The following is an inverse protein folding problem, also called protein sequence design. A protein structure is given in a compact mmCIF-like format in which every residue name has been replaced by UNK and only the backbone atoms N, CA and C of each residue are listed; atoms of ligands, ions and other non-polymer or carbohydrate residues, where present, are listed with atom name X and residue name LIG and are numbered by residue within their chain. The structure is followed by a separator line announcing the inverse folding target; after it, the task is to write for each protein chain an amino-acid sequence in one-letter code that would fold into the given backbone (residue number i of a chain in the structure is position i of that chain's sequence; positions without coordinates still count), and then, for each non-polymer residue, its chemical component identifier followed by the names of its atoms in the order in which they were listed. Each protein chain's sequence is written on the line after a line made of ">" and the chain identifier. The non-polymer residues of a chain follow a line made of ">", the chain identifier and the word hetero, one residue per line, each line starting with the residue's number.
data_IF_069324274555
#
_entry.id   IF_069324274555
#
_cell.length_a   1.000
_cell.length_b   1.000
_cell.length_c   1.000
_cell.angle_alpha   90.00
_cell.angle_beta   90.00
_cell.angle_gamma   90.00
#
_symmetry.space_group_name_H-M   'P 1'
#
loop_
_entity.id
_entity.type
_entity.pdbx_description
1 polymer ?
#
# COMPACT_ATOMS: atom_id res chain seq x y z
N UNK A 1 -18.00 -24.32 3.97
CA UNK A 1 -17.46 -23.51 3.23
C UNK A 1 -16.58 -24.00 2.59
N UNK A 2 -16.43 -24.51 1.27
CA UNK A 2 -15.44 -24.98 0.27
C UNK A 2 -14.09 -23.80 0.27
N UNK A 3 -13.23 -23.79 0.49
CA UNK A 3 -12.09 -23.00 0.24
C UNK A 3 -11.95 -23.13 -0.80
N UNK A 4 -12.46 -22.96 -2.05
CA UNK A 4 -11.71 -22.90 -3.55
C UNK A 4 -10.35 -22.37 -3.43
N UNK A 5 -9.57 -23.46 -3.65
CA UNK A 5 -8.13 -23.55 -3.72
C UNK A 5 -8.08 -23.23 -4.95
N UNK A 6 -7.52 -22.00 -5.31
CA UNK A 6 -7.39 -21.53 -6.51
C UNK A 6 -6.46 -22.19 -7.18
N UNK A 7 -6.19 -22.95 -8.23
CA UNK A 7 -5.50 -23.56 -9.22
C UNK A 7 -4.17 -23.29 -9.42
N UNK A 8 -3.00 -23.84 -9.12
CA UNK A 8 -1.78 -23.37 -8.60
C UNK A 8 -0.82 -24.38 -9.67
N UNK A 9 0.11 -23.75 -10.39
CA UNK A 9 1.35 -25.00 -11.11
C UNK A 9 2.04 -24.95 -9.57
N UNK A 10 2.46 -24.34 -8.97
CA UNK A 10 3.76 -24.53 -7.97
C UNK A 10 2.84 -23.99 -6.50
N UNK A 11 3.19 -24.75 -5.75
CA UNK A 11 2.62 -24.19 -3.99
C UNK A 11 4.27 -24.52 -3.09
N UNK A 12 4.52 -23.60 -2.65
CA UNK A 12 5.14 -23.85 -1.09
C UNK A 12 4.47 -24.16 -0.05
N UNK A 13 4.45 -25.37 0.44
CA UNK A 13 3.73 -25.22 1.75
C UNK A 13 4.31 -24.22 3.25
N UNK A 14 3.12 -23.30 2.47
CA UNK A 14 3.39 -22.12 3.56
C UNK A 14 2.47 -22.33 4.94
N UNK A 15 2.62 -22.55 6.04
CA UNK A 15 2.43 -22.59 7.27
C UNK A 15 1.00 -21.69 7.67
N UNK A 16 1.07 -20.49 6.98
CA UNK A 16 0.59 -19.37 7.22
C UNK A 16 -0.55 -18.97 5.91
N UNK A 17 -1.75 -19.03 6.32
CA UNK A 17 -2.73 -18.62 5.12
C UNK A 17 -3.51 -16.61 5.66
N UNK A 18 -3.33 -16.10 4.23
CA UNK A 18 -3.87 -14.67 4.87
C UNK A 18 -4.93 -14.44 3.98
N UNK A 19 -5.81 -13.66 5.09
CA UNK A 19 -7.67 -13.09 4.50
C UNK A 19 -6.95 -12.27 3.07
N UNK A 20 -7.41 -12.90 1.55
CA UNK A 20 -7.27 -12.20 0.68
C UNK A 20 -8.69 -11.62 0.49
N UNK A 21 -9.37 -11.49 1.08
CA UNK A 21 -11.29 -11.40 0.45
C UNK A 21 -11.42 -9.78 0.37
N UNK A 22 -10.08 -8.58 0.65
CA UNK A 22 -10.09 -7.53 0.33
C UNK A 22 -8.91 -6.82 1.05
N UNK A 23 -8.62 -6.07 0.57
CA UNK A 23 -6.63 -5.12 0.71
C UNK A 23 -7.08 -4.92 2.66
N UNK A 24 -8.20 -4.30 2.98
CA UNK A 24 -7.71 -4.13 4.27
C UNK A 24 -7.65 -5.07 5.48
N UNK A 25 -8.60 -6.19 4.54
CA UNK A 25 -8.49 -7.15 5.44
C UNK A 25 -6.93 -8.46 5.59
N UNK A 26 -6.69 -8.43 4.10
CA UNK A 26 -5.67 -8.87 4.17
C UNK A 26 -4.09 -8.12 4.53
N UNK A 27 -4.30 -6.46 4.18
CA UNK A 27 -3.38 -6.26 5.53
C UNK A 27 -3.08 -6.23 7.08
N UNK A 28 -4.76 -6.24 7.44
CA UNK A 28 -4.43 -6.48 9.20
C UNK A 28 -4.62 -7.85 9.26
N UNK A 29 -4.82 -8.47 8.47
CA UNK A 29 -4.42 -10.10 8.61
C UNK A 29 -2.63 -10.29 9.04
N UNK A 30 -1.97 -9.74 7.93
CA UNK A 30 -0.24 -9.45 7.78
C UNK A 30 0.26 -8.63 9.49
N UNK A 31 -0.80 -7.79 10.02
CA UNK A 31 -0.44 -6.78 11.30
C UNK A 31 -0.58 -7.46 12.24
N UNK A 32 -1.37 -8.14 12.16
CA UNK A 32 -2.46 -9.00 13.50
C UNK A 32 -0.92 -10.00 13.93
N UNK A 33 -0.72 -10.80 13.20
CA UNK A 33 0.80 -11.40 13.31
C UNK A 33 2.11 -10.80 13.71
N UNK A 34 1.99 -9.37 14.16
CA UNK A 34 2.97 -8.52 14.95
C UNK A 34 1.89 -7.67 15.74
N UNK A 35 1.18 -8.10 16.16
CA UNK A 35 0.64 -7.49 17.21
C UNK A 35 1.48 -7.16 18.45
N UNK A 36 2.56 -7.87 19.08
CA UNK A 36 3.13 -7.52 20.16
C UNK A 36 3.77 -5.98 19.53
N UNK A 37 4.18 -5.66 18.56
CA UNK A 37 5.11 -4.68 17.92
C UNK A 37 4.15 -3.31 17.39
N UNK A 38 2.27 -4.05 17.28
CA UNK A 38 1.76 -3.15 17.37
C UNK A 38 1.41 -2.60 18.73
N UNK A 39 1.34 -3.21 20.00
CA UNK A 39 1.00 -2.89 21.10
C UNK A 39 1.74 -2.07 22.06
N UNK A 40 3.35 -2.59 20.88
CA UNK A 40 4.71 -1.47 21.10
C UNK A 40 4.31 -0.54 21.02
N UNK A 41 4.10 -0.40 19.56
CA UNK A 41 3.80 1.56 18.82
C UNK A 41 2.50 1.94 19.44
N UNK A 42 1.42 1.74 20.05
CA UNK A 42 0.59 1.71 20.48
C UNK A 42 0.90 2.63 21.92
N UNK A 43 1.33 2.05 23.04
CA UNK A 43 1.34 2.20 24.33
C UNK A 43 2.73 2.96 23.97
N UNK A 44 3.61 3.03 23.58
CA UNK A 44 5.08 4.35 22.46
C UNK A 44 3.48 5.76 22.55
N UNK A 45 3.14 5.25 21.66
CA UNK A 45 2.08 6.77 21.71
C UNK A 45 1.42 7.48 22.35
N UNK A 46 0.27 6.78 23.32
CA UNK A 46 0.08 7.16 24.57
C UNK A 46 0.77 7.72 25.74
N UNK A 47 2.27 7.21 25.70
CA UNK A 47 3.16 7.45 26.46
C UNK A 47 3.76 8.84 25.93
N UNK A 48 4.14 8.94 24.96
CA UNK A 48 3.82 10.25 24.19
C UNK A 48 3.32 11.33 24.26
N UNK A 49 2.10 10.59 23.87
CA UNK A 49 0.98 12.27 24.31
C UNK A 49 0.70 12.20 25.54
N UNK A 50 0.48 11.37 26.81
CA UNK A 50 0.87 11.57 28.28
C UNK A 50 1.74 12.52 28.78
N UNK A 51 3.13 12.04 28.18
CA UNK A 51 4.33 13.29 28.81
C UNK A 51 4.10 14.64 27.69
N UNK A 52 3.91 14.78 26.55
CA UNK A 52 3.23 16.06 26.11
C UNK A 52 2.68 16.64 26.57
N UNK A 53 1.82 16.27 27.38
CA UNK A 53 0.75 17.31 28.54
C UNK A 53 1.18 17.33 29.56
N UNK A 54 2.46 17.02 30.11
CA UNK A 54 2.72 17.59 31.76
C UNK A 54 3.62 19.29 31.37
N UNK A 55 4.14 19.24 29.94
CA UNK A 55 4.86 20.45 29.81
C UNK A 55 4.17 21.96 29.97
N UNK A 56 2.50 21.63 29.67
CA UNK A 56 1.74 22.81 29.25
C UNK A 56 1.13 22.66 31.35
N UNK A 57 0.96 21.42 32.40
CA UNK A 57 0.88 21.71 33.09
C UNK A 57 1.76 22.44 34.14
N UNK A 58 3.19 21.92 34.27
CA UNK A 58 4.16 22.22 34.75
C UNK A 58 4.38 23.93 34.92
N UNK A 59 4.35 24.25 33.35
CA UNK A 59 4.89 25.73 33.06
C UNK A 59 3.56 26.60 33.93
N UNK A 60 2.27 26.03 33.85
CA UNK A 60 1.00 26.94 34.50
C UNK A 60 1.61 26.47 36.09
N UNK A 61 2.05 25.56 36.91
CA UNK A 61 2.66 25.58 38.08
C UNK A 61 3.76 26.87 38.15
N UNK A 62 4.77 26.96 37.58
CA UNK A 62 5.95 27.31 37.74
C UNK A 62 5.31 28.87 37.46
N UNK A 63 4.44 29.37 36.82
CA UNK A 63 3.69 30.30 36.64
C UNK A 63 2.87 31.31 38.27
N UNK A 64 2.51 30.18 38.66
CA UNK A 64 1.74 30.49 39.78
C UNK A 64 2.86 30.53 41.51
N UNK A 65 3.74 30.06 40.74
CA UNK A 65 4.93 29.81 41.82
C UNK A 65 5.88 31.50 41.85
N UNK A 66 6.42 31.78 40.30
CA UNK A 66 7.01 33.23 40.44
C UNK A 66 5.66 34.03 40.94
N UNK A 67 4.45 33.84 40.82
CA UNK A 67 3.94 34.98 41.12
C UNK A 67 3.20 34.60 42.32
N UNK A 68 3.40 34.16 43.47
CA UNK A 68 3.63 33.80 44.78
C UNK A 68 4.10 34.83 45.53
N UNK A 69 3.50 35.13 46.49
CA UNK A 69 4.30 36.14 47.58
C UNK A 69 5.87 35.83 47.92
N UNK A 70 6.10 34.85 48.12
CA UNK A 70 7.15 34.00 48.09
C UNK A 70 7.92 32.74 47.50
N UNK A 71 8.32 33.46 45.92
CA UNK A 71 8.36 32.48 44.70
C UNK A 71 10.02 31.44 45.58
N UNK A 72 10.01 30.30 45.63
CA UNK A 72 11.19 29.01 45.94
C UNK A 72 11.81 28.96 44.41
N UNK A 73 12.86 29.46 44.60
CA UNK A 73 14.11 29.08 43.34
C UNK A 73 14.34 27.46 43.45
N UNK A 74 14.04 26.98 44.85
CA UNK A 74 14.31 25.12 44.94
C UNK A 74 13.20 24.84 44.14
N UNK A 75 11.97 25.00 44.36
CA UNK A 75 10.88 24.43 43.85
C UNK A 75 10.60 25.00 42.18
N UNK A 76 11.14 26.14 41.87
CA UNK A 76 11.21 26.38 40.51
C UNK A 76 12.15 25.02 39.49
N UNK A 77 13.35 24.71 40.25
CA UNK A 77 14.33 24.27 39.53
C UNK A 77 13.85 22.67 39.78
N UNK A 78 12.95 22.23 40.60
CA UNK A 78 12.34 21.19 40.57
C UNK A 78 11.43 20.74 39.35
N UNK A 79 11.14 22.30 39.05
CA UNK A 79 9.67 21.92 38.03
C UNK A 79 10.23 21.91 36.44
N UNK A 80 11.82 22.85 36.66
CA UNK A 80 12.71 22.65 35.92
C UNK A 80 13.55 21.27 35.35
N UNK A 81 13.73 20.50 36.70
CA UNK A 81 14.18 19.17 36.58
C UNK A 81 12.89 17.90 35.54
N UNK A 82 11.62 18.48 36.57
CA UNK A 82 10.39 17.66 35.37
C UNK A 82 9.96 17.61 34.58
N UNK A 83 10.22 19.40 33.62
CA UNK A 83 10.16 19.17 32.71
C UNK A 83 11.06 18.61 31.82
N UNK A 84 12.45 18.73 32.04
CA UNK A 84 13.59 17.78 31.62
C UNK A 84 13.30 16.33 31.17
N UNK A 85 13.14 15.64 32.57
CA UNK A 85 12.63 14.47 32.60
C UNK A 85 11.64 13.90 32.12
N UNK A 86 10.23 14.99 31.88
CA UNK A 86 9.36 14.53 31.22
C UNK A 86 9.55 14.65 29.28
N UNK A 87 10.43 15.42 29.10
CA UNK A 87 10.62 15.59 27.54
C UNK A 87 11.72 14.37 27.26
N UNK A 88 12.47 13.88 28.26
CA UNK A 88 13.29 12.81 27.75
C UNK A 88 12.34 11.78 27.98
N UNK A 89 11.47 11.00 28.95
CA UNK A 89 10.45 10.01 28.45
C UNK A 89 9.96 10.62 27.53
N UNK A 90 9.53 11.71 26.80
CA UNK A 90 8.24 11.40 25.50
C UNK A 90 9.20 11.43 24.62
N UNK A 91 10.54 11.83 24.69
CA UNK A 91 12.00 11.21 23.62
C UNK A 91 11.45 9.46 23.35
N UNK A 92 11.88 8.44 24.42
CA UNK A 92 11.74 7.21 25.10
C UNK A 92 10.05 6.44 24.28
N UNK A 93 9.47 7.32 24.53
CA UNK A 93 8.54 6.30 23.97
C UNK A 93 7.61 7.22 22.66
N UNK A 94 8.27 8.18 22.19
CA UNK A 94 8.50 8.30 20.42
C UNK A 94 9.31 7.13 19.95
N UNK A 95 10.56 6.83 20.42
CA UNK A 95 11.23 6.29 20.07
C UNK A 95 10.81 4.56 19.91
N UNK A 96 9.99 4.45 20.92
CA UNK A 96 9.47 2.84 20.99
C UNK A 96 8.20 3.06 20.27
N UNK A 97 7.10 3.85 19.85
CA UNK A 97 6.18 3.90 18.97
C UNK A 97 6.84 4.00 17.55
N UNK A 98 7.79 4.85 17.37
CA UNK A 98 8.31 4.96 15.99
C UNK A 98 9.01 3.10 15.23
N UNK A 99 10.00 2.80 16.44
CA UNK A 99 10.69 1.55 16.15
C UNK A 99 9.35 0.68 15.82
N UNK A 100 8.11 0.26 16.39
CA UNK A 100 7.10 -0.38 16.93
C UNK A 100 6.61 -0.75 15.96
N UNK A 101 6.13 0.72 14.78
CA UNK A 101 5.45 0.64 13.58
C UNK A 101 6.47 0.49 12.64
N UNK A 102 7.49 1.12 12.80
CA UNK A 102 8.68 0.56 11.41
C UNK A 102 8.88 -0.86 11.32
N UNK A 103 8.52 -1.62 12.74
CA UNK A 103 9.53 -2.98 12.58
C UNK A 103 7.93 -3.58 11.96
N UNK A 104 7.20 -3.38 12.45
CA UNK A 104 5.68 -3.64 11.60
C UNK A 104 5.46 -3.73 10.13
N UNK A 105 6.23 -2.21 9.60
CA UNK A 105 6.29 -2.01 8.12
C UNK A 105 7.40 -3.17 7.28
N UNK A 106 8.42 -2.84 7.88
CA UNK A 106 9.48 -4.00 7.22
C UNK A 106 9.12 -5.50 7.31
N UNK A 107 8.30 -5.88 8.24
CA UNK A 107 8.09 -6.99 8.24
C UNK A 107 6.80 -7.50 7.45
N UNK A 108 5.89 -6.64 7.52
CA UNK A 108 4.83 -6.64 6.32
C UNK A 108 5.43 -6.38 4.85
N UNK A 109 6.22 -6.10 4.69
CA UNK A 109 6.65 -5.45 2.93
C UNK A 109 7.51 -7.07 2.90
N UNK A 110 8.57 -7.51 3.58
CA UNK A 110 8.99 -8.40 3.27
C UNK A 110 7.77 -9.60 2.81
N UNK A 111 6.54 -10.10 4.18
CA UNK A 111 6.13 -11.10 4.16
C UNK A 111 4.78 -10.98 2.78
N UNK A 112 4.73 -9.77 2.02
CA UNK A 112 4.01 -9.46 1.19
C UNK A 112 4.82 -10.03 0.09
N UNK A 113 6.16 -9.72 -0.44
CA UNK A 113 6.94 -9.59 -1.32
C UNK A 113 7.59 -11.06 -1.31
N UNK A 114 7.20 -11.88 -0.50
CA UNK A 114 7.11 -13.24 -0.29
C UNK A 114 5.84 -13.73 -0.76
N UNK A 115 4.91 -13.58 -0.40
CA UNK A 115 3.91 -13.52 -0.82
C UNK A 115 3.41 -13.70 -2.32
N UNK A 116 3.67 -12.50 -2.66
CA UNK A 116 3.46 -12.41 -4.42
C UNK A 116 4.37 -12.84 -4.98
N UNK A 117 5.86 -12.94 -5.01
CA UNK A 117 7.33 -14.37 -5.44
C UNK A 117 6.28 -15.08 -5.60
N UNK A 118 5.68 -15.74 -4.90
CA UNK A 118 5.74 -17.84 -4.58
C UNK A 118 4.56 -17.74 -5.55
N UNK A 119 3.41 -16.55 -5.20
CA UNK A 119 2.20 -17.12 -6.01
C UNK A 119 2.55 -16.40 -7.78
N UNK A 120 3.10 -15.80 -8.00
CA UNK A 120 3.61 -15.70 -9.60
C UNK A 120 4.46 -16.71 -10.10
N UNK A 121 5.48 -17.29 -9.20
CA UNK A 121 5.67 -19.28 -9.12
C UNK A 121 4.74 -19.72 -9.83
N UNK A 122 3.78 -19.69 -8.94
CA UNK A 122 2.41 -21.00 -9.31
C UNK A 122 1.55 -20.01 -10.55
N UNK A 123 1.82 -19.19 -11.02
CA UNK A 123 0.84 -18.73 -12.25
C UNK A 123 1.34 -19.20 -13.32
N UNK A 124 0.73 -19.82 -14.54
CA UNK A 124 0.60 -20.22 -15.94
C UNK A 124 1.68 -19.40 -16.98
N UNK A 125 2.21 -20.06 -17.41
CA UNK A 125 2.44 -19.26 -18.50
C UNK A 125 1.62 -18.19 -19.67
N UNK A 126 -0.08 -19.00 -19.44
CA UNK A 126 -0.92 -17.89 -20.47
C UNK A 126 -1.22 -16.46 -19.15
N UNK A 127 -0.92 -16.51 -17.57
CA UNK A 127 -1.23 -15.55 -17.15
C UNK A 127 0.13 -14.73 -17.58
N UNK A 128 1.81 -15.27 -17.21
CA UNK A 128 3.16 -14.49 -17.70
C UNK A 128 2.39 -13.68 -19.40
N UNK A 129 2.18 -14.95 -20.28
CA UNK A 129 2.08 -13.71 -21.52
C UNK A 129 1.52 -13.08 -21.77
N UNK A 130 0.18 -12.97 -20.75
CA UNK A 130 -0.91 -11.46 -21.06
C UNK A 130 -0.37 -10.58 -19.79
N UNK A 131 0.25 -10.91 -19.08
CA UNK A 131 0.94 -9.74 -17.95
C UNK A 131 2.02 -8.85 -18.63
N UNK A 132 2.48 -7.66 -18.60
CA UNK A 132 3.53 -7.10 -18.83
C UNK A 132 4.60 -7.14 -17.79
N UNK A 133 5.82 -7.71 -18.15
CA UNK A 133 6.91 -7.91 -16.99
C UNK A 133 6.86 -6.53 -16.34
N UNK A 134 6.88 -5.14 -16.79
CA UNK A 134 7.05 -4.03 -16.26
C UNK A 134 5.67 -3.62 -14.95
N UNK A 135 4.36 -4.20 -15.57
CA UNK A 135 3.32 -3.59 -14.47
C UNK A 135 4.02 -4.96 -13.27
N UNK A 136 3.91 -5.84 -13.54
CA UNK A 136 4.44 -7.05 -12.31
C UNK A 136 5.66 -6.48 -11.50
N UNK A 137 6.62 -5.89 -12.14
CA UNK A 137 7.92 -5.47 -11.24
C UNK A 137 7.22 -4.45 -10.97
N UNK A 138 6.95 -3.41 -11.11
CA UNK A 138 5.92 -2.00 -10.85
C UNK A 138 5.56 -2.50 -9.07
N UNK A 139 4.62 -3.29 -9.40
CA UNK A 139 3.73 -4.12 -8.35
C UNK A 139 4.72 -4.53 -7.38
N UNK A 140 5.52 -5.70 -7.90
CA UNK A 140 6.54 -6.20 -6.98
C UNK A 140 7.48 -5.28 -5.91
N UNK A 141 7.77 -3.85 -6.05
CA UNK A 141 8.64 -2.68 -6.07
C UNK A 141 7.97 -2.02 -5.29
N UNK A 142 6.93 -1.06 -6.26
CA UNK A 142 6.72 0.51 -5.83
C UNK A 142 5.43 0.33 -5.03
N UNK A 143 4.66 -0.74 -5.46
CA UNK A 143 2.89 -1.28 -4.97
C UNK A 143 3.27 -1.99 -3.28
N UNK A 144 4.26 -2.51 -3.31
CA UNK A 144 4.71 -3.26 -2.07
C UNK A 144 5.15 -2.27 -1.28
N UNK A 145 6.40 -1.26 -1.49
CA UNK A 145 6.55 -0.15 -0.64
C UNK A 145 6.04 0.64 -0.34
N UNK A 146 4.43 0.52 -0.82
CA UNK A 146 3.42 1.81 -0.38
C UNK A 146 2.83 1.17 0.25
N UNK A 147 2.29 -0.10 0.23
CA UNK A 147 2.26 -0.81 1.55
C UNK A 147 2.60 -0.90 2.68
N UNK A 148 4.03 -0.80 3.38
CA UNK A 148 5.07 -0.63 4.00
C UNK A 148 4.68 1.16 4.60
N UNK A 149 4.45 1.82 3.64
CA UNK A 149 4.18 3.36 4.06
C UNK A 149 2.76 3.04 4.56
N UNK A 150 1.62 2.64 4.37
CA UNK A 150 0.71 2.58 5.24
C UNK A 150 0.80 2.38 6.47
N UNK A 151 2.00 1.71 6.92
CA UNK A 151 2.15 0.92 8.09
C UNK A 151 2.99 2.11 8.64
N UNK A 152 4.51 2.90 8.42
CA UNK A 152 5.35 3.82 8.56
C UNK A 152 5.52 4.44 7.30
N UNK A 153 5.13 6.21 7.51
CA UNK A 153 4.33 6.62 8.62
C UNK A 153 3.11 6.81 8.57
N UNK A 154 2.31 6.08 8.00
CA UNK A 154 1.07 6.24 7.65
C UNK A 154 -0.02 6.31 9.10
N UNK A 155 0.06 4.87 9.71
CA UNK A 155 -0.83 4.70 10.51
C UNK A 155 -0.06 5.04 11.89
N UNK A 156 1.56 5.29 11.88
CA UNK A 156 2.00 5.55 12.98
C UNK A 156 1.91 6.90 13.34
N UNK A 157 1.48 7.83 12.04
CA UNK A 157 1.19 9.26 12.52
C UNK A 157 -0.13 9.25 13.36
N UNK A 158 -1.18 8.59 12.21
CA UNK A 158 -2.73 8.75 12.42
C UNK A 158 -3.00 7.96 13.54
N UNK A 159 -2.68 6.78 14.63
CA UNK A 159 -2.44 6.37 15.62
C UNK A 159 -1.76 7.63 17.06
N UNK A 160 -0.35 8.47 16.69
CA UNK A 160 0.06 9.08 17.00
C UNK A 160 -0.44 10.30 17.77
N UNK A 161 -1.00 10.75 16.34
CA UNK A 161 -1.90 12.29 16.22
C UNK A 161 -3.21 12.13 17.29
N UNK A 162 -3.92 10.66 16.86
CA UNK A 162 -5.12 10.23 17.61
C UNK A 162 -5.36 10.87 19.17
N UNK A 163 -4.51 10.55 19.85
CA UNK A 163 -4.00 10.19 21.07
C UNK A 163 -3.75 12.60 21.32
N UNK A 164 -3.41 12.84 20.85
CA UNK A 164 -3.13 14.48 21.05
C UNK A 164 -4.58 15.04 20.74
N UNK A 165 -5.60 14.36 20.10
CA UNK A 165 -7.23 14.75 20.04
C UNK A 165 -7.89 14.74 21.91
N UNK A 166 -7.25 13.43 22.10
CA UNK A 166 -7.97 13.19 23.39
C UNK A 166 -7.60 13.39 24.39
N UNK A 167 -5.86 13.85 24.58
CA UNK A 167 -5.10 14.70 26.15
C UNK A 167 -5.83 15.47 26.47
N UNK A 168 -6.60 16.97 25.57
CA UNK A 168 -7.22 18.10 26.34
C UNK A 168 -8.66 17.74 26.89
N UNK A 169 -9.30 16.72 26.11
CA UNK A 169 -10.53 15.87 26.39
C UNK A 169 -10.50 15.46 27.73
N UNK A 170 -9.23 14.80 28.41
CA UNK A 170 -9.48 14.07 29.48
C UNK A 170 -8.55 15.10 30.64
N UNK A 171 -7.67 15.90 29.92
CA UNK A 171 -7.08 17.23 30.88
C UNK A 171 -7.81 18.03 31.38
N UNK A 172 -8.24 19.10 30.49
CA UNK A 172 -9.05 20.52 30.86
C UNK A 172 -10.47 20.12 31.68
N UNK A 173 -10.78 18.94 31.45
CA UNK A 173 -11.65 18.98 32.80
C UNK A 173 -11.64 18.71 34.50
N UNK A 174 -10.59 18.54 34.92
CA UNK A 174 -9.60 18.24 35.75
C UNK A 174 -9.53 20.00 36.32
N UNK A 175 -9.18 21.03 35.64
CA UNK A 175 -9.31 22.56 36.12
C UNK A 175 -10.67 23.11 36.11
N UNK A 176 -11.50 22.79 35.39
CA UNK A 176 -13.19 22.86 35.87
C UNK A 176 -13.77 22.23 34.69
N UNK A 177 -14.75 21.67 34.70
CA UNK A 177 -15.89 20.74 33.60
C UNK A 177 -16.03 21.90 32.59
N UNK A 178 -16.77 22.51 32.45
CA UNK A 178 -16.96 23.59 31.25
C UNK A 178 -16.03 23.75 30.07
N UNK A 179 -14.23 23.71 30.68
CA UNK A 179 -13.28 23.35 30.04
C UNK A 179 -13.11 22.40 28.85
N UNK A 180 -13.75 21.35 29.12
CA UNK A 180 -13.99 20.22 28.26
C UNK A 180 -14.94 21.06 26.76
N UNK A 181 -15.60 21.59 26.75
CA UNK A 181 -16.39 21.94 25.97
C UNK A 181 -15.54 22.46 24.40
N UNK A 182 -14.42 23.26 24.92
CA UNK A 182 -14.22 23.81 23.19
C UNK A 182 -13.17 22.75 22.92
N UNK A 183 -12.49 21.93 23.63
CA UNK A 183 -11.71 20.57 22.88
C UNK A 183 -12.68 19.61 22.08
N UNK A 184 -14.00 19.57 23.26
CA UNK A 184 -15.12 18.74 22.58
C UNK A 184 -15.60 19.16 20.97
N UNK A 185 -15.98 20.10 21.13
CA UNK A 185 -16.92 21.11 20.02
C UNK A 185 -15.70 21.26 18.70
N UNK A 186 -14.42 21.11 19.14
CA UNK A 186 -13.27 21.32 18.00
C UNK A 186 -13.26 19.80 17.45
N UNK A 187 -12.76 19.00 18.02
CA UNK A 187 -12.98 17.66 18.02
C UNK A 187 -13.98 17.19 17.23
N UNK A 188 -15.41 17.20 17.50
CA UNK A 188 -16.21 17.54 16.51
C UNK A 188 -16.69 17.64 14.96
N UNK A 189 -16.25 19.19 15.08
CA UNK A 189 -16.48 20.06 14.11
C UNK A 189 -15.02 19.43 13.09
N UNK A 190 -13.57 19.12 13.78
CA UNK A 190 -12.75 18.47 12.86
C UNK A 190 -13.03 17.61 12.11
N UNK A 191 -13.53 17.13 12.73
CA UNK A 191 -13.85 15.11 12.00
C UNK A 191 -15.12 15.73 11.13
N UNK A 192 -15.81 16.07 10.71
CA UNK A 192 -16.63 16.65 10.38
C UNK A 192 -16.18 17.32 8.87
N UNK A 193 -15.34 18.82 9.39
CA UNK A 193 -14.38 19.30 8.51
C UNK A 193 -13.87 18.79 7.23
N UNK A 194 -13.00 17.59 8.03
CA UNK A 194 -12.07 16.76 8.16
C UNK A 194 -12.44 15.95 6.70
N UNK A 195 -13.46 14.78 6.88
CA UNK A 195 -14.62 13.97 6.07
C UNK A 195 -14.69 14.76 4.70
N UNK A 196 -15.59 16.09 5.00
CA UNK A 196 -16.18 16.81 3.55
C UNK A 196 -15.27 17.50 3.13
N UNK A 197 -13.75 17.80 3.51
CA UNK A 197 -12.17 18.26 2.61
C UNK A 197 -11.72 17.01 1.85
N UNK A 198 -11.82 15.68 2.55
CA UNK A 198 -11.32 14.67 1.93
C UNK A 198 -12.23 14.00 0.55
N UNK A 199 -13.70 14.01 0.87
CA UNK A 199 -14.65 13.90 -0.01
C UNK A 199 -14.56 14.89 -1.35
N UNK A 200 -14.25 15.85 -0.78
CA UNK A 200 -14.21 17.29 -1.84
C UNK A 200 -12.73 17.40 -2.69
N UNK A 201 -11.95 16.86 -2.25
CA UNK A 201 -10.19 17.07 -2.63
C UNK A 201 -10.98 15.86 -3.84
N UNK A 202 -10.76 14.20 -3.01
CA UNK A 202 -10.99 13.55 -4.03
C UNK A 202 -10.92 13.53 -5.79
N UNK A 203 -11.74 14.24 -6.01
CA UNK A 203 -12.51 14.29 -7.32
C UNK A 203 -11.17 15.20 -8.23
N UNK A 204 -10.54 16.05 -7.04
CA UNK A 204 -9.49 17.14 -8.13
C UNK A 204 -8.62 16.47 -8.08
N UNK A 205 -7.95 15.82 -6.67
CA UNK A 205 -7.06 14.84 -7.26
C UNK A 205 -7.30 13.94 -8.42
N UNK A 206 -8.17 13.35 -8.31
CA UNK A 206 -7.95 12.48 -9.75
C UNK A 206 -8.03 12.76 -11.05
N UNK A 207 -8.78 14.17 -11.19
CA UNK A 207 -8.28 14.55 -12.61
C UNK A 207 -6.70 15.28 -12.98
N UNK A 208 -6.06 15.78 -11.33
CA UNK A 208 -4.75 16.24 -11.45
C UNK A 208 -4.05 15.07 -12.26
N UNK A 209 -3.84 13.94 -11.54
CA UNK A 209 -3.43 12.48 -11.81
C UNK A 209 -3.76 11.93 -13.03
N UNK A 210 -5.41 12.20 -13.48
CA UNK A 210 -5.16 11.82 -15.03
C UNK A 210 -4.71 12.57 -16.38
N UNK A 211 -4.81 14.28 -15.73
CA UNK A 211 -3.92 15.57 -16.83
C UNK A 211 -2.76 14.92 -16.74
N UNK A 212 -1.94 14.98 -15.85
CA UNK A 212 -0.39 14.50 -15.86
C UNK A 212 -0.06 13.01 -16.24
N UNK A 213 -0.80 11.86 -16.34
CA UNK A 213 -0.86 10.92 -17.10
C UNK A 213 -0.95 11.01 -18.38
N UNK A 214 -2.23 12.23 -19.00
CA UNK A 214 -2.28 12.74 -20.58
C UNK A 214 -1.08 12.72 -20.98
N UNK A 215 -0.38 13.88 -20.26
CA UNK A 215 0.96 15.01 -20.81
C UNK A 215 2.37 13.90 -20.36
N UNK A 216 2.37 12.98 -20.15
CA UNK A 216 3.09 12.33 -20.19
C UNK A 216 3.25 10.96 -21.31
N UNK A 217 1.90 10.68 -21.15
CA UNK A 217 1.41 9.56 -22.55
C UNK A 217 2.13 10.76 -23.58
N UNK A 218 1.80 11.52 -23.57
CA UNK A 218 1.76 12.47 -25.02
C UNK A 218 3.63 13.01 -24.93
N UNK A 219 3.89 12.98 -23.99
CA UNK A 219 5.60 13.37 -23.94
C UNK A 219 6.17 11.84 -24.81
N UNK A 220 5.98 10.78 -24.24
CA UNK A 220 6.22 9.54 -24.68
C UNK A 220 6.11 9.21 -26.15
N UNK A 221 4.90 9.68 -27.05
CA UNK A 221 5.00 9.42 -27.53
C UNK A 221 5.25 10.45 -28.84
N UNK A 222 5.65 11.58 -28.41
CA UNK A 222 6.66 13.01 -29.44
C UNK A 222 7.73 12.17 -29.18
N UNK A 223 8.11 11.53 -28.14
CA UNK A 223 9.88 11.22 -28.12
C UNK A 223 9.80 10.15 -28.82
N UNK A 224 9.00 8.91 -28.92
CA UNK A 224 8.94 7.59 -30.00
C UNK A 224 8.67 7.97 -31.10
N UNK A 225 8.06 8.90 -31.60
CA UNK A 225 7.68 9.28 -32.84
C UNK A 225 8.76 10.56 -33.34
N UNK A 226 9.65 10.96 -32.19
CA UNK A 226 10.58 12.37 -32.73
C UNK A 226 11.16 12.31 -34.41
N UNK A 227 11.61 11.05 -35.36
CA UNK A 227 11.52 11.19 -36.45
C UNK A 227 10.80 11.39 -37.44
N UNK A 228 9.41 10.98 -37.24
CA UNK A 228 8.04 11.02 -37.86
C UNK A 228 7.51 12.74 -37.81
N UNK A 229 7.85 13.27 -36.39
CA UNK A 229 7.92 14.91 -35.95
C UNK A 229 8.75 15.51 -36.73
N UNK A 230 9.87 15.46 -36.83
CA UNK A 230 11.22 15.85 -37.84
C UNK A 230 11.04 15.62 -39.26
N UNK A 231 11.24 14.64 -39.48
CA UNK A 231 10.47 14.08 -41.30
C UNK A 231 9.42 15.26 -42.10
N UNK A 232 8.46 15.78 -40.89
CA UNK A 232 7.52 15.77 -41.35
C UNK A 232 7.37 17.39 -41.15
N UNK A 233 8.00 17.95 -40.81
CA UNK A 233 8.09 19.66 -40.24
C UNK A 233 7.26 19.87 -39.24
N UNK A 234 6.75 19.09 -38.36
CA UNK A 234 5.51 19.05 -37.21
C UNK A 234 5.81 19.75 -35.88
N UNK A 235 6.79 20.52 -35.41
CA UNK A 235 7.40 20.65 -34.22
C UNK A 235 6.86 21.29 -33.84
N UNK A 236 6.11 22.42 -34.46
CA UNK A 236 5.27 24.18 -34.00
C UNK A 236 4.26 23.19 -33.67
N UNK A 237 3.38 21.88 -34.28
CA UNK A 237 2.33 21.67 -34.07
C UNK A 237 2.10 20.39 -32.85
N UNK A 238 3.37 20.25 -32.71
CA UNK A 238 3.47 18.94 -31.44
C UNK A 238 3.63 19.91 -30.13
N UNK A 239 4.15 21.04 -30.31
CA UNK A 239 4.45 21.93 -29.16
C UNK A 239 3.02 22.48 -28.58
N UNK A 240 2.37 22.83 -29.77
CA UNK A 240 0.92 23.08 -29.40
C UNK A 240 0.36 22.24 -28.64
N UNK A 241 0.05 20.80 -29.22
CA UNK A 241 -0.77 19.49 -28.77
C UNK A 241 0.05 19.48 -27.40
N UNK A 242 0.97 19.50 -27.11
CA UNK A 242 1.89 19.21 -25.86
C UNK A 242 1.45 20.33 -24.68
N UNK A 243 1.21 21.77 -25.45
CA UNK A 243 1.19 22.91 -24.62
C UNK A 243 -0.32 22.56 -23.97
N UNK A 244 -1.38 22.60 -24.70
CA UNK A 244 -3.22 21.83 -24.05
C UNK A 244 -2.46 21.19 -23.05
N UNK A 245 -2.13 20.16 -23.16
CA UNK A 245 -2.07 19.22 -22.34
C UNK A 245 -1.10 19.57 -20.50
N UNK A 246 -0.31 20.37 -21.26
CA UNK A 246 0.12 20.61 -20.14
C UNK A 246 -0.52 22.51 -19.07
N UNK A 247 -1.48 22.77 -19.90
CA UNK A 247 -2.51 23.87 -19.13
C UNK A 247 -3.46 23.23 -18.82
N UNK A 248 -4.01 22.06 -18.85
CA UNK A 248 -4.94 21.23 -18.51
C UNK A 248 -4.35 20.59 -16.97
N UNK A 249 -3.24 20.09 -17.26
CA UNK A 249 -2.68 19.41 -15.87
C UNK A 249 -2.60 21.16 -15.09
N UNK A 250 -1.87 22.19 -15.50
CA UNK A 250 -1.87 23.19 -14.68
C UNK A 250 -2.97 23.70 -13.94
N UNK A 251 -4.08 23.65 -14.67
CA UNK A 251 -5.57 24.01 -14.32
C UNK A 251 -5.93 23.44 -13.08
N UNK A 252 -5.36 21.64 -13.56
CA UNK A 252 -6.21 20.82 -12.33
C UNK A 252 -4.89 20.97 -11.09
N UNK A 253 -3.79 21.05 -10.92
CA UNK A 253 -2.75 21.43 -10.31
C UNK A 253 -3.22 22.81 -9.35
N UNK A 254 -3.87 23.86 -10.52
CA UNK A 254 -3.96 24.92 -9.02
C UNK A 254 -5.28 24.93 -8.61
N UNK A 255 -6.37 24.39 -8.96
CA UNK A 255 -7.11 23.95 -8.37
C UNK A 255 -7.17 22.93 -7.33
N UNK A 256 -6.39 21.95 -7.11
CA UNK A 256 -6.03 21.20 -6.05
C UNK A 256 -5.57 22.26 -4.97
N UNK A 257 -4.16 23.15 -5.44
CA UNK A 257 -3.55 23.85 -4.70
C UNK A 257 -4.42 25.53 -4.05
N UNK A 258 -5.64 25.51 -4.63
CA UNK A 258 -6.59 26.50 -3.91
C UNK A 258 -7.66 25.37 -2.92
N UNK A 259 -7.74 24.42 -3.47
CA UNK A 259 -8.33 23.53 -2.15
C UNK A 259 -8.01 23.22 -1.09
N UNK A 260 -6.11 23.12 -1.28
CA UNK A 260 -5.54 23.09 -0.50
C UNK A 260 -4.78 24.33 0.84
N UNK A 261 -5.18 25.69 0.01
CA UNK A 261 -4.85 26.68 0.95
C UNK A 261 -6.52 27.02 1.49
N UNK A 262 -7.56 26.29 1.01
CA UNK A 262 -9.05 26.33 2.03
C UNK A 262 -9.01 25.26 3.18
N UNK A 263 -8.20 25.05 3.74
CA UNK A 263 -8.36 23.73 4.45
C UNK A 263 -8.61 24.11 6.11
N UNK A 264 -9.54 23.80 6.19
CA UNK A 264 -10.94 24.61 7.04
C UNK A 264 -10.56 24.33 8.17
N UNK A 265 -9.98 22.97 8.70
CA UNK A 265 -9.52 22.48 9.97
C UNK A 265 -8.77 23.36 10.57
N UNK A 266 -7.62 23.75 9.83
CA UNK A 266 -6.93 24.80 10.77
C UNK A 266 -7.34 25.89 11.05
N UNK A 267 -8.45 26.51 10.17
CA UNK A 267 -9.10 27.33 10.40
C UNK A 267 -9.98 27.41 11.87
N UNK A 268 -10.73 26.39 12.33
CA UNK A 268 -11.26 25.93 13.21
C UNK A 268 -10.34 25.69 14.55
N UNK A 269 -9.10 25.34 14.02
CA UNK A 269 -8.16 24.79 15.29
C UNK A 269 -7.67 26.03 15.78
N UNK A 270 -7.52 27.59 14.89
CA UNK A 270 -6.99 28.52 15.26
C UNK A 270 -8.25 29.52 16.17
N UNK A 271 -9.64 29.04 15.74
CA UNK A 271 -10.78 29.88 16.29
C UNK A 271 -10.84 28.82 17.43
N UNK A 272 -10.90 27.94 17.80
CA UNK A 272 -11.23 27.05 19.19
C UNK A 272 -9.87 27.34 19.96
N UNK A 273 -8.70 27.64 20.04
CA UNK A 273 -7.67 28.37 20.76
C UNK A 273 -8.39 29.75 20.88
N UNK A 274 -8.73 30.75 20.14
CA UNK A 274 -8.90 31.83 20.72
C UNK A 274 -10.28 32.38 21.62
N UNK A 275 -11.73 30.96 21.57
CA UNK A 275 -12.39 30.60 22.39
C UNK A 275 -12.21 29.91 23.30
N UNK A 276 -11.18 28.93 23.22
CA UNK A 276 -10.65 28.44 24.23
C UNK A 276 -9.87 29.45 26.00
N UNK A 277 -9.60 30.20 25.18
CA UNK A 277 -8.71 31.02 25.61
C UNK A 277 -9.32 31.93 26.06
N UNK A 278 -10.25 32.17 25.27
CA UNK A 278 -11.34 33.76 25.72
C UNK A 278 -12.50 33.11 26.90
N UNK A 279 -12.62 31.61 27.03
CA UNK A 279 -13.19 30.90 28.45
C UNK A 279 -12.41 30.90 29.57
N UNK A 280 -10.93 30.27 28.87
CA UNK A 280 -10.59 30.48 30.71
C UNK A 280 -10.11 31.98 31.27
N UNK A 281 -9.83 32.68 30.55
CA UNK A 281 -10.23 34.02 30.92
C UNK A 281 -11.22 34.64 31.56
N UNK A 282 -12.42 34.18 31.32
CA UNK A 282 -13.80 34.54 31.92
C UNK A 282 -13.89 33.98 33.16
N UNK A 283 -13.43 32.55 33.37
CA UNK A 283 -13.14 31.73 34.70
C UNK A 283 -12.42 32.39 35.09
N UNK A 284 -11.15 32.86 34.97
CA UNK A 284 -10.25 33.49 35.73
C UNK A 284 -10.63 34.69 36.29
N UNK A 285 -11.48 35.66 35.70
CA UNK A 285 -12.02 36.78 36.03
C UNK A 285 -12.92 36.36 37.05
N UNK A 286 -13.52 35.45 37.16
CA UNK A 286 -14.87 35.10 38.31
C UNK A 286 -13.93 34.77 39.33
N UNK A 287 -12.95 34.45 39.48
CA UNK A 287 -12.00 33.56 40.55
C UNK A 287 -12.22 32.08 40.88
N UNK A 288 -12.83 31.32 39.36
CA UNK A 288 -12.63 30.00 39.59
C UNK A 288 -11.46 29.78 38.84
N UNK A 289 -10.38 30.09 38.29
CA UNK A 289 -9.33 29.38 37.70
C UNK A 289 -7.99 30.26 38.16
N UNK A 290 -6.85 30.43 38.48
CA UNK A 290 -5.69 30.87 38.72
C UNK A 290 -5.02 30.91 37.43
N UNK A 291 -3.71 32.07 37.42
CA UNK A 291 -3.57 32.24 35.99
C UNK A 291 -2.76 30.80 35.19
N UNK A 292 -1.89 30.26 36.56
CA UNK A 292 -1.01 28.83 35.67
C UNK A 292 -2.27 28.27 35.20
N UNK A 293 -3.50 28.00 35.70
CA UNK A 293 -4.23 27.33 34.73
C UNK A 293 -5.19 27.48 33.66
N UNK A 294 -4.63 28.70 33.60
CA UNK A 294 -5.36 29.63 32.31
C UNK A 294 -4.40 29.16 31.13
N UNK A 295 -3.27 29.27 31.50
CA UNK A 295 -1.81 29.12 30.95
C UNK A 295 -1.59 27.40 30.50
N UNK A 296 -1.87 26.43 31.48
CA UNK A 296 -2.02 25.12 31.10
C UNK A 296 -2.89 24.80 30.73
N UNK A 297 -4.15 25.06 30.56
CA UNK A 297 -5.09 24.78 29.61
C UNK A 297 -5.08 25.60 28.42
N UNK A 298 -4.26 26.48 28.05
CA UNK A 298 -3.95 27.13 26.86
C UNK A 298 -2.86 26.03 25.84
N UNK A 299 -1.76 25.69 26.75
CA UNK A 299 -1.33 24.82 25.96
C UNK A 299 -1.51 23.17 26.18
N UNK A 300 -2.64 23.31 26.47
CA UNK A 300 -2.96 21.60 26.28
C UNK A 300 -3.65 22.17 24.55
N UNK A 301 -4.33 22.99 24.61
CA UNK A 301 -4.75 23.32 23.43
C UNK A 301 -4.01 23.31 21.91
N UNK A 302 -3.32 23.94 22.81
CA UNK A 302 -2.11 23.50 21.83
C UNK A 302 -1.55 22.29 21.17
N UNK A 303 -1.66 21.36 22.09
CA UNK A 303 -1.45 19.84 21.60
C UNK A 303 -2.22 19.60 20.07
N UNK A 304 -3.49 19.94 20.30
CA UNK A 304 -4.52 19.84 18.54
C UNK A 304 -3.92 20.08 17.36
N UNK A 305 -2.75 21.41 17.83
CA UNK A 305 -2.07 21.48 16.36
C UNK A 305 -1.67 20.07 15.17
N UNK A 306 -1.10 19.69 15.83
CA UNK A 306 -0.40 18.51 15.43
C UNK A 306 -0.87 17.23 14.36
N UNK A 307 -2.35 16.89 15.16
CA UNK A 307 -3.25 16.23 14.34
C UNK A 307 -3.93 16.91 13.52
N UNK A 308 -3.92 18.43 13.92
CA UNK A 308 -4.76 18.78 12.51
C UNK A 308 -4.09 18.88 10.84
N UNK A 309 -2.52 19.40 11.49
CA UNK A 309 -1.75 19.71 10.60
C UNK A 309 -1.30 18.43 9.89
N UNK A 310 -1.44 17.26 10.38
CA UNK A 310 -0.27 15.89 9.56
C UNK A 310 -1.51 15.04 8.79
N UNK A 311 -2.86 15.19 9.38
CA UNK A 311 -3.56 14.72 9.19
C UNK A 311 -3.80 14.37 7.07
N UNK A 312 -3.73 15.23 6.47
CA UNK A 312 -3.71 15.03 5.08
C UNK A 312 -2.39 13.76 4.66
N UNK A 313 -1.49 14.26 5.05
CA UNK A 313 -0.04 14.02 4.59
C UNK A 313 -0.37 12.06 5.49
N UNK A 314 -1.11 11.66 6.36
CA UNK A 314 -1.73 10.50 7.13
C UNK A 314 -2.39 10.03 6.39
N UNK A 315 -3.81 10.67 5.74
CA UNK A 315 -4.38 10.26 5.04
C UNK A 315 -3.88 9.78 3.78
N UNK A 316 -3.14 10.84 2.77
CA UNK A 316 -2.56 9.65 1.88
C UNK A 316 -1.68 9.07 1.63
N UNK A 317 -0.85 8.54 2.51
CA UNK A 317 -0.08 7.44 2.75
C UNK A 317 -0.88 6.14 3.02
N UNK A 318 -1.97 6.37 3.93
CA UNK A 318 -3.00 5.22 4.32
C UNK A 318 -3.54 5.05 2.79
N UNK A 319 -3.98 5.74 2.00
CA UNK A 319 -5.14 5.63 0.55
C UNK A 319 -3.76 5.33 0.07
N UNK A 320 -3.49 5.22 -0.34
CA UNK A 320 -1.90 4.80 -1.51
C UNK A 320 -1.34 4.09 -1.01
N UNK A 321 -0.95 3.17 0.04
CA UNK A 321 -0.96 1.47 0.81
C UNK A 321 -2.21 1.09 0.66
N UNK A 322 -3.21 1.39 0.86
CA UNK A 322 -4.24 0.24 0.50
C UNK A 322 -4.66 0.32 -0.92
N UNK A 323 -4.37 1.52 -2.02
CA UNK A 323 -4.56 1.04 -3.32
C UNK A 323 -3.63 0.20 -4.05
N UNK A 324 -2.12 0.30 -2.97
CA UNK A 324 -1.01 -0.57 -3.66
C UNK A 324 -1.74 -2.10 -3.84
N UNK A 325 -1.89 -2.19 -2.14
CA UNK A 325 -2.54 -3.69 -1.51
C UNK A 325 -3.73 -4.07 -2.33
N UNK A 326 -4.61 -3.09 -3.21
CA UNK A 326 -6.07 -3.48 -3.78
C UNK A 326 -4.63 -4.24 -5.05
N UNK A 327 -3.79 -3.52 -5.58
CA UNK A 327 -3.44 -4.10 -6.92
C UNK A 327 -2.71 -5.07 -6.72
N UNK A 328 -1.83 -5.45 -6.07
CA UNK A 328 -1.65 -6.98 -5.55
C UNK A 328 -2.26 -7.89 -5.35
N UNK A 329 -3.69 -7.43 -4.58
CA UNK A 329 -4.44 -8.66 -4.94
C UNK A 329 -5.09 -8.75 -5.70
N UNK A 330 -4.93 -8.12 -6.91
CA UNK A 330 -6.39 -8.37 -7.95
C UNK A 330 -5.04 -9.07 -8.96
N UNK A 331 -3.39 -8.75 -8.82
CA UNK A 331 -2.91 -9.19 -9.80
C UNK A 331 -2.68 -11.12 -8.79
N UNK A 332 -2.93 -10.80 -7.56
CA UNK A 332 -2.81 -12.47 -6.79
C UNK A 332 -3.97 -13.25 -7.05
N UNK A 333 -5.05 -12.71 -7.13
CA UNK A 333 -6.36 -13.04 -6.90
C UNK A 333 -6.58 -13.54 -8.69
N UNK A 334 -5.99 -13.31 -9.78
CA UNK A 334 -6.05 -13.42 -10.89
C UNK A 334 -6.52 -15.04 -11.39
N UNK A 335 -7.12 -16.14 -12.06
CA UNK A 335 -7.48 -16.98 -12.40
C UNK A 335 -6.05 -17.72 -12.72
N UNK A 336 -5.60 -18.89 -12.54
CA UNK A 336 -4.98 -19.92 -13.12
C UNK A 336 -5.19 -21.09 -13.63
N UNK A 337 -5.21 -21.33 -15.34
CA UNK A 337 -5.80 -22.18 -16.30
C UNK A 337 -5.08 -23.70 -16.01
N UNK A 338 -3.84 -23.54 -15.13
CA UNK A 338 -3.25 -25.14 -14.76
C UNK A 338 -2.93 -25.36 -13.04
N UNK A 339 -2.68 -26.36 -12.89
CA UNK A 339 -2.57 -26.91 -11.80
C UNK A 339 -1.69 -27.89 -11.61
N UNK A 340 -1.35 -28.01 -10.27
CA UNK A 340 -0.06 -29.45 -9.97
C UNK A 340 -0.15 -30.63 -10.21
N UNK A 341 -1.64 -30.87 -10.27
CA UNK A 341 -1.95 -32.16 -9.97
C UNK A 341 -1.00 -33.30 -9.53
N UNK A 342 -1.31 -32.72 -8.10
CA UNK A 342 -0.59 -33.68 -6.94
C UNK A 342 -0.65 -34.92 -6.94
N UNK A 343 -2.13 -35.09 -7.19
CA UNK A 343 -2.39 -36.59 -7.25
C UNK A 343 -2.51 -37.27 -8.17
N UNK A 344 -2.20 -36.34 -9.29
CA UNK A 344 -1.68 -36.95 -10.59
C UNK A 344 -1.19 -38.51 -10.45
N UNK A 345 -0.79 -38.57 -12.06
CA UNK A 345 -0.06 -39.96 -12.37
C UNK A 345 1.67 -39.44 -12.16
N UNK A 346 2.48 -40.51 -11.74
CA UNK A 346 3.93 -40.38 -11.62
C UNK A 346 5.01 -41.85 -11.70
N UNK A 347 4.62 -42.43 -12.90
CA UNK A 347 5.48 -43.79 -13.11
C UNK A 347 6.67 -43.31 -13.54
N UNK A 348 7.64 -44.04 -13.92
CA UNK A 348 8.99 -44.25 -14.98
C UNK A 348 8.38 -43.71 -16.16
N UNK A 349 9.14 -42.75 -16.71
CA UNK A 349 8.67 -42.68 -18.19
C UNK A 349 9.19 -43.05 -19.36
N UNK A 350 8.68 -43.53 -20.25
CA UNK A 350 8.99 -44.66 -21.43
C UNK A 350 9.35 -43.56 -22.29
N UNK A 351 8.47 -43.17 -22.79
CA UNK A 351 8.91 -41.68 -23.67
C UNK A 351 8.16 -41.68 -25.08
N UNK A 352 6.93 -42.65 -24.90
CA UNK A 352 6.04 -42.34 -25.98
C UNK A 352 5.37 -40.94 -26.26
N UNK A 353 4.80 -40.24 -27.17
CA UNK A 353 4.39 -39.24 -27.35
C UNK A 353 3.12 -39.51 -28.74
N UNK A 354 1.93 -39.08 -28.56
CA UNK A 354 0.89 -39.06 -29.22
C UNK A 354 0.62 -37.96 -29.14
N UNK A 355 -0.18 -37.07 -30.18
CA UNK A 355 -0.84 -36.07 -30.17
C UNK A 355 -2.32 -36.44 -31.43
N UNK A 356 -3.39 -36.33 -30.50
CA UNK A 356 -5.08 -36.77 -30.97
C UNK A 356 -5.77 -35.41 -31.48
N UNK A 357 -5.82 -34.98 -32.57
CA UNK A 357 -6.56 -33.89 -32.93
C UNK A 357 -6.24 -32.85 -32.05
N UNK A 358 -5.01 -32.65 -31.94
CA UNK A 358 -5.04 -31.37 -31.36
C UNK A 358 -4.87 -30.07 -32.24
N UNK A 359 -5.64 -29.15 -31.47
CA UNK A 359 -5.66 -27.46 -31.49
C UNK A 359 -5.37 -26.75 -30.38
N UNK A 360 -4.65 -25.52 -30.87
CA UNK A 360 -4.06 -25.18 -29.74
C UNK A 360 -4.17 -23.24 -30.36
N UNK A 361 -4.66 -22.30 -29.66
CA UNK A 361 -4.40 -20.80 -29.97
C UNK A 361 -3.92 -19.99 -28.81
N UNK A 362 -2.90 -18.98 -28.74
CA UNK A 362 -2.57 -18.31 -27.41
C UNK A 362 -3.99 -16.96 -27.80
N UNK A 363 -4.47 -17.01 -26.74
CA UNK A 363 -5.91 -16.08 -26.38
C UNK A 363 -6.95 -16.33 -27.15
N UNK A 364 -7.94 -14.82 -27.45
CA UNK A 364 -8.65 -15.08 -28.86
C UNK A 364 -8.36 -14.75 -30.20
N UNK A 365 -6.74 -14.41 -30.32
CA UNK A 365 -6.10 -14.43 -31.56
C UNK A 365 -5.31 -15.50 -32.40
N UNK A 366 -5.78 -16.09 -33.23
CA UNK A 366 -5.63 -16.87 -34.12
C UNK A 366 -5.32 -18.69 -34.04
N UNK A 367 -5.35 -19.14 -34.84
CA UNK A 367 -4.69 -20.63 -34.30
C UNK A 367 -3.42 -20.74 -34.56
N UNK A 368 -2.77 -21.37 -33.45
CA UNK A 368 -1.03 -21.86 -33.73
C UNK A 368 -1.07 -22.70 -33.93
N UNK A 369 -1.91 -23.98 -33.76
CA UNK A 369 -2.18 -25.55 -34.09
C UNK A 369 -3.42 -25.60 -34.64
N UNK A 370 -3.74 -26.75 -36.20
CA UNK A 370 -5.16 -27.10 -36.03
C UNK A 370 -4.69 -28.62 -36.45
N UNK A 371 -6.06 -29.09 -35.62
CA UNK A 371 -6.17 -30.38 -35.98
C UNK A 371 -5.47 -31.63 -35.89
N UNK A 372 -3.78 -31.51 -35.29
CA UNK A 372 -2.28 -32.42 -35.46
C UNK A 372 -2.40 -33.30 -34.93
N UNK A 373 -2.16 -34.57 -35.65
CA UNK A 373 -2.53 -36.20 -34.99
C UNK A 373 -0.65 -36.56 -35.24
N UNK A 374 -0.16 -37.30 -35.14
CA UNK A 374 1.00 -37.92 -34.92
C UNK A 374 1.20 -38.87 -33.69
N UNK A 375 2.28 -40.00 -33.92
CA UNK A 375 2.71 -40.57 -32.84
C UNK A 375 4.13 -41.01 -33.05
N UNK A 376 5.00 -40.56 -31.91
CA UNK A 376 6.30 -40.95 -31.60
C UNK A 376 6.91 -42.06 -30.91
N UNK A 377 7.17 -43.33 -30.97
CA UNK A 377 7.65 -44.35 -30.21
C UNK A 377 8.84 -43.88 -29.14
N UNK A 378 9.02 -44.57 -28.44
CA UNK A 378 10.37 -44.56 -27.24
C UNK A 378 11.41 -44.72 -28.01
N UNK A 379 12.81 -44.10 -28.04
CA UNK A 379 13.72 -44.03 -28.92
C UNK A 379 13.59 -43.68 -30.24
N UNK A 380 12.70 -43.10 -30.81
CA UNK A 380 12.67 -42.54 -31.62
C UNK A 380 13.15 -40.52 -31.79
N UNK A 381 13.86 -40.23 -32.92
CA UNK A 381 13.69 -38.74 -33.15
C UNK A 381 12.82 -38.33 -34.17
N UNK A 382 12.76 -37.04 -33.80
CA UNK A 382 11.61 -36.84 -34.93
C UNK A 382 11.97 -35.45 -35.30
N UNK A 383 12.38 -34.81 -36.52
CA UNK A 383 12.51 -33.49 -37.00
C UNK A 383 11.24 -32.76 -37.32
N UNK A 384 10.75 -31.67 -36.70
CA UNK A 384 9.67 -30.80 -37.05
C UNK A 384 10.31 -29.62 -37.83
N UNK A 385 9.83 -29.54 -38.84
CA UNK A 385 10.61 -28.79 -39.82
C UNK A 385 9.30 -27.90 -40.52
N UNK A 386 9.42 -26.68 -40.93
CA UNK A 386 8.56 -25.50 -41.25
C UNK A 386 8.63 -23.92 -41.21
N UNK A 387 8.11 -23.28 -41.69
CA UNK A 387 8.20 -21.68 -41.54
C UNK A 387 8.38 -21.24 -40.01
N UNK A 388 9.08 -19.91 -40.16
CA UNK A 388 8.75 -19.14 -38.97
C UNK A 388 7.10 -18.83 -38.33
N UNK A 389 6.96 -19.28 -37.23
CA UNK A 389 5.40 -18.72 -37.10
C UNK A 389 4.48 -20.06 -37.35
N UNK A 390 5.10 -21.37 -38.04
CA UNK A 390 4.18 -22.41 -38.03
C UNK A 390 3.95 -23.34 -36.72
N UNK A 391 4.04 -22.95 -35.66
CA UNK A 391 3.67 -23.58 -34.34
C UNK A 391 4.68 -24.53 -33.80
N UNK A 392 5.85 -24.47 -34.55
CA UNK A 392 6.48 -25.59 -33.85
C UNK A 392 7.35 -25.67 -32.56
N UNK A 393 7.18 -24.20 -32.06
CA UNK A 393 7.73 -24.26 -30.59
C UNK A 393 6.59 -24.82 -29.56
N UNK A 394 5.38 -23.64 -30.31
CA UNK A 394 4.43 -24.38 -29.39
C UNK A 394 4.30 -25.93 -29.43
N UNK A 395 4.28 -26.68 -30.41
CA UNK A 395 4.31 -28.32 -30.24
C UNK A 395 5.12 -28.63 -29.06
N UNK A 396 6.15 -28.33 -28.73
CA UNK A 396 6.89 -28.85 -27.58
C UNK A 396 6.55 -28.07 -26.21
N UNK A 397 5.93 -27.05 -26.31
CA UNK A 397 5.47 -26.69 -24.76
C UNK A 397 4.01 -27.48 -24.83
N UNK A 398 3.30 -27.82 -25.36
CA UNK A 398 2.05 -28.86 -25.11
C UNK A 398 2.49 -30.02 -24.76
N UNK A 399 3.86 -31.03 -25.00
CA UNK A 399 4.17 -31.95 -24.22
C UNK A 399 4.60 -31.76 -23.18
N UNK A 400 5.61 -30.82 -22.67
CA UNK A 400 5.93 -30.32 -21.08
C UNK A 400 4.78 -30.06 -20.32
N UNK A 401 3.12 -29.92 -20.81
CA UNK A 401 2.51 -28.87 -20.33
C UNK A 401 2.82 -27.74 -19.66
N UNK A 402 3.21 -27.09 -20.60
CA UNK A 402 3.53 -25.07 -20.43
C UNK A 402 2.14 -24.44 -20.67
N UNK A 403 2.01 -24.89 -22.11
CA UNK A 403 0.14 -24.93 -22.44
C UNK A 403 -0.79 -26.04 -22.03
N UNK A 404 -2.27 -25.88 -21.98
CA UNK A 404 -3.18 -26.93 -22.27
C UNK A 404 -3.54 -26.92 -23.71
N UNK A 405 -4.07 -28.42 -24.36
CA UNK A 405 -4.61 -28.02 -25.86
C UNK A 405 -5.86 -27.53 -25.74
N UNK A 406 -6.33 -26.88 -26.73
CA UNK A 406 -7.61 -26.28 -26.74
C UNK A 406 -8.76 -26.92 -26.96
N UNK A 407 -8.46 -27.92 -28.22
CA UNK A 407 -9.19 -29.44 -28.67
C UNK A 407 -7.99 -30.39 -28.84
N UNK A 408 -8.60 -31.24 -28.58
CA UNK A 408 -7.86 -32.81 -28.53
C UNK A 408 -7.19 -33.06 -27.39
N UNK A 409 -6.31 -34.24 -27.36
CA UNK A 409 -5.31 -34.33 -26.67
C UNK A 409 -3.85 -34.78 -26.75
N UNK A 410 -2.83 -34.25 -25.76
CA UNK A 410 -1.36 -34.49 -25.88
C UNK A 410 -0.93 -35.61 -24.69
N UNK A 411 -0.93 -37.02 -25.00
CA UNK A 411 -0.75 -38.40 -24.60
C UNK A 411 0.73 -38.49 -24.61
N UNK A 412 1.53 -38.55 -23.85
CA UNK A 412 2.65 -38.96 -22.68
C UNK A 412 2.70 -40.80 -22.40
N UNK A 413 3.10 -41.50 -22.58
CA UNK A 413 3.21 -43.28 -22.76
C UNK A 413 1.59 -43.87 -22.10
N UNK A 414 0.88 -43.13 -23.27
CA UNK A 414 -0.75 -43.42 -23.70
C UNK A 414 -1.42 -42.60 -22.22
N UNK A 415 -1.14 -41.61 -21.85
CA UNK A 415 -2.19 -40.70 -20.86
C UNK A 415 -1.73 -39.43 -21.24
N UNK A 416 -2.91 -38.88 -21.39
CA UNK A 416 -3.19 -37.49 -21.24
C UNK A 416 -2.05 -36.51 -20.35
N UNK A 417 -1.23 -35.46 -20.80
CA UNK A 417 -0.62 -35.00 -19.96
C UNK A 417 -1.31 -34.39 -18.83
N UNK A 418 -2.57 -34.03 -18.89
CA UNK A 418 -3.29 -33.22 -17.88
C UNK A 418 -3.70 -34.21 -17.04
N UNK A 419 -3.77 -35.52 -17.01
CA UNK A 419 -3.45 -36.32 -15.66
C UNK A 419 -2.54 -36.81 -14.92
N UNK A 420 -1.45 -36.23 -15.61
CA UNK A 420 0.28 -36.12 -14.89
C UNK A 420 0.01 -35.88 -13.56
N UNK A 421 1.13 -35.70 -12.97
CA UNK A 421 1.90 -34.86 -11.77
C UNK A 421 2.56 -33.91 -12.38
N UNK A 422 2.25 -32.83 -12.16
CA UNK A 422 2.63 -31.80 -13.35
C UNK A 422 4.37 -31.88 -13.38
N UNK A 423 4.83 -32.22 -11.92
CA UNK A 423 6.45 -32.14 -11.15
C UNK A 423 6.96 -33.27 -11.88
N UNK A 424 6.14 -34.29 -11.69
CA UNK A 424 6.56 -35.96 -12.59
C UNK A 424 6.67 -35.85 -13.79
N UNK A 425 5.78 -35.28 -14.86
CA UNK A 425 5.93 -34.95 -16.05
C UNK A 425 7.35 -33.82 -16.86
N UNK A 426 7.16 -32.80 -15.99
CA UNK A 426 8.67 -31.78 -16.23
C UNK A 426 9.84 -31.99 -15.55
N UNK A 427 9.85 -32.91 -14.84
CA UNK A 427 11.61 -33.83 -14.36
C UNK A 427 11.87 -34.99 -15.33
N UNK A 428 10.68 -35.52 -16.25
CA UNK A 428 11.48 -36.43 -17.35
C UNK A 428 10.94 -35.91 -18.66
N UNK A 429 11.01 -34.49 -18.84
CA UNK A 429 11.40 -33.98 -20.15
C UNK A 429 12.07 -32.51 -19.93
N UNK A 430 12.98 -32.65 -20.66
CA UNK A 430 14.00 -31.61 -20.83
C UNK A 430 13.97 -31.02 -22.08
N UNK A 431 13.83 -29.48 -21.87
CA UNK A 431 14.03 -28.58 -23.14
C UNK A 431 15.10 -27.72 -23.04
N UNK A 432 15.31 -27.17 -24.89
CA UNK A 432 15.97 -26.41 -24.90
C UNK A 432 16.37 -25.71 -25.55
N UNK A 433 16.10 -24.50 -25.17
CA UNK A 433 15.10 -23.48 -25.88
C UNK A 433 16.20 -22.25 -26.60
N UNK A 434 15.72 -22.60 -27.89
CA UNK A 434 16.08 -21.06 -28.82
C UNK A 434 17.23 -20.44 -27.78
N UNK A 435 16.34 -19.30 -27.10
CA UNK A 435 17.10 -18.11 -26.23
C UNK A 435 17.27 -18.60 -25.14
N UNK A 436 18.55 -18.70 -24.53
CA UNK A 436 19.25 -19.72 -23.51
C UNK A 436 19.22 -18.27 -22.58
N UNK A 437 18.90 -18.34 -21.35
CA UNK A 437 18.43 -17.88 -20.65
C UNK A 437 19.47 -17.84 -19.13
N UNK A 438 20.54 -17.57 -19.04
CA UNK A 438 21.12 -17.89 -17.83
C UNK A 438 20.94 -17.01 -15.99
N UNK A 439 20.49 -17.75 -15.59
CA UNK A 439 20.56 -16.89 -13.96
C UNK A 439 21.96 -16.70 -13.22
N UNK A 440 22.46 -15.97 -12.83
CA UNK A 440 23.32 -15.07 -12.22
C UNK A 440 23.41 -15.89 -10.66
#
# INVERSE_FOLDING_TARGET
>A
MSVTTSTTEFSVGQNVSFDRRGPVRWVASHAWRNWPQAAMGILGALGNAAMAAVVPILVGQAYNLVMSSQPSIRDLLWIAVWIAVSQVLRGVFQFVRNFGFEWIAQRVERDVRNELYVNLLGKSMTFHSLQPVGDTMARATNDVREVNFLFSPGLNLVIGSLNFLFVPLFAAPSYHPSLILTPLLFVLSYIVALWRYLESLKPVTDEVRAAFGQLNTRLSEALDGVETVKGAAQEAAEVLRFGKNAQRYRNAAVLQGQMEARYLPLLLFNIALGVGLFHALVLFRQGILDGGQVIAYFGLLLLLDFPTFISLFAYSQISLGLAGARRILELMNRENNLDQNLAGFHPSMQGAIEFRDVSFHYGDNGHALSELSFRVQPGQTVAIVGQTGSGKTTLTKLVNRTYDATLGSVLVDGRDVRQWNLEALRRNISIIEQDIFLFS
#
